data_IF_781055312795
#
_entry.id   IF_781055312795
#
_cell.length_a   1.000
_cell.length_b   1.000
_cell.length_c   1.000
_cell.angle_alpha   90.00
_cell.angle_beta   90.00
_cell.angle_gamma   90.00
#
_symmetry.space_group_name_H-M   'P 1'
#
loop_
_entity.id
_entity.type
_entity.pdbx_description
1 polymer ?
#
# COMPACT_ATOMS: atom_id res chain seq x y z
N UNK A 1 25.90 -21.12 -11.12
CA UNK A 1 24.88 -20.94 -9.77
C UNK A 1 23.81 -20.39 -10.22
N UNK A 2 22.98 -20.73 -10.60
CA UNK A 2 21.26 -20.46 -11.08
C UNK A 2 20.72 -19.36 -10.22
N UNK A 3 21.02 -17.99 -10.48
CA UNK A 3 20.50 -16.64 -9.72
C UNK A 3 18.71 -17.35 -9.80
N UNK A 4 18.22 -17.66 -8.53
CA UNK A 4 16.67 -17.93 -8.38
C UNK A 4 16.12 -16.46 -8.36
N UNK A 5 15.15 -16.18 -9.41
CA UNK A 5 14.63 -15.04 -10.02
C UNK A 5 13.72 -15.05 -8.09
N UNK A 6 13.81 -13.00 -8.10
CA UNK A 6 13.01 -12.78 -7.03
C UNK A 6 12.07 -12.90 -7.04
N UNK A 7 11.15 -13.31 -6.05
CA UNK A 7 9.88 -13.15 -5.87
C UNK A 7 9.04 -12.35 -6.14
N UNK A 8 8.21 -11.72 -7.16
CA UNK A 8 7.39 -10.51 -7.17
C UNK A 8 6.13 -10.04 -6.46
N UNK A 9 5.63 -9.37 -6.61
CA UNK A 9 3.97 -9.04 -6.46
C UNK A 9 4.03 -8.78 -8.12
N UNK A 10 2.50 -9.10 -8.74
CA UNK A 10 2.25 -8.92 -9.80
C UNK A 10 1.03 -7.82 -10.16
N UNK A 11 0.07 -7.97 -8.69
CA UNK A 11 -1.12 -7.05 -7.89
C UNK A 11 -1.52 -7.50 -6.99
N UNK A 12 -2.48 -6.19 -6.77
CA UNK A 12 -2.92 -6.15 -5.35
C UNK A 12 -4.25 -6.64 -5.45
N UNK A 13 -5.31 -7.82 -5.20
CA UNK A 13 -6.75 -6.83 -4.71
C UNK A 13 -7.31 -6.57 -4.20
N UNK A 14 -8.11 -5.37 -3.72
CA UNK A 14 -8.99 -4.79 -2.84
C UNK A 14 -10.07 -5.80 -2.92
N UNK A 15 -10.69 -6.14 -1.98
CA UNK A 15 -12.08 -6.54 -1.36
C UNK A 15 -13.29 -5.86 -0.95
N UNK A 16 -13.88 -5.72 -1.97
CA UNK A 16 -15.19 -4.55 -1.42
C UNK A 16 -16.55 -4.66 -1.91
N UNK A 17 -17.50 -4.33 -0.68
CA UNK A 17 -18.88 -4.61 -1.15
C UNK A 17 -19.32 -3.66 -2.38
N UNK A 18 -18.92 -2.71 -3.05
CA UNK A 18 -18.93 -1.97 -3.84
C UNK A 18 -17.97 -2.20 -5.01
N UNK A 19 -17.99 -2.88 -5.87
CA UNK A 19 -16.52 -2.85 -6.39
C UNK A 19 -16.83 -2.07 -7.49
N UNK A 20 -17.80 -1.75 -8.13
CA UNK A 20 -17.91 -0.96 -9.13
C UNK A 20 -16.95 0.70 -8.61
N UNK A 21 -17.94 0.71 -7.84
CA UNK A 21 -17.10 2.46 -7.10
C UNK A 21 -15.89 2.21 -6.61
N UNK A 22 -15.08 1.33 -6.04
CA UNK A 22 -13.97 0.81 -5.76
C UNK A 22 -13.16 0.83 -7.07
N UNK A 23 -13.29 0.47 -8.34
CA UNK A 23 -12.65 -0.09 -9.36
C UNK A 23 -12.53 1.34 -10.46
N UNK A 24 -13.71 2.78 -10.24
CA UNK A 24 -13.88 3.88 -11.06
C UNK A 24 -12.57 4.33 -9.72
N UNK A 25 -12.99 4.28 -8.64
CA UNK A 25 -12.15 5.42 -7.85
C UNK A 25 -10.49 4.85 -8.00
N UNK A 26 -9.71 3.77 -8.50
CA UNK A 26 -8.77 3.46 -8.39
C UNK A 26 -8.84 3.74 -9.88
N UNK A 27 -9.06 3.42 -10.69
CA UNK A 27 -8.33 4.21 -12.32
C UNK A 27 -8.90 5.55 -12.12
N UNK A 28 -9.85 6.33 -11.56
CA UNK A 28 -10.06 8.20 -12.01
C UNK A 28 -9.13 8.79 -10.80
N UNK A 29 -8.47 7.80 -9.93
CA UNK A 29 -7.69 8.71 -8.70
C UNK A 29 -6.17 8.34 -9.56
N UNK A 30 -5.92 7.50 -9.78
CA UNK A 30 -4.67 7.02 -9.67
C UNK A 30 -4.19 5.80 -10.64
N UNK A 31 -5.28 5.90 -11.30
CA UNK A 31 -4.55 5.04 -12.59
C UNK A 31 -3.49 3.59 -13.07
N UNK A 32 -4.05 3.13 -11.84
CA UNK A 32 -3.85 1.73 -11.41
C UNK A 32 -4.65 0.57 -11.64
N UNK A 33 -5.49 0.67 -12.88
CA UNK A 33 -6.19 -0.48 -12.62
C UNK A 33 -5.59 -2.15 -13.49
N UNK A 34 -4.35 -1.85 -14.05
CA UNK A 34 -3.39 -2.94 -14.40
C UNK A 34 -2.64 -3.29 -12.97
N UNK A 35 -2.51 -2.59 -11.84
CA UNK A 35 -2.01 -3.18 -10.74
C UNK A 35 -2.39 -3.58 -9.55
N UNK A 36 -3.79 -2.67 -9.22
CA UNK A 36 -5.00 -2.54 -8.29
C UNK A 36 -5.81 -3.56 -8.84
N UNK A 37 -6.82 -4.71 -8.43
CA UNK A 37 -7.94 -5.50 -8.97
C UNK A 37 -8.34 -4.93 -7.49
N UNK A 38 -10.03 -5.38 -8.13
CA UNK A 38 -10.77 -5.35 -7.32
C UNK A 38 -12.04 -6.61 -7.73
N UNK A 39 -12.35 -7.04 -6.06
CA UNK A 39 -13.41 -8.54 -6.12
C UNK A 39 -14.55 -8.56 -5.20
N UNK A 40 -15.23 -8.55 -5.61
CA UNK A 40 -16.56 -8.36 -4.41
C UNK A 40 -16.03 -9.37 -2.99
N UNK A 41 -16.31 -9.08 -1.63
CA UNK A 41 -16.44 -9.10 -0.48
C UNK A 41 -17.45 -8.56 0.48
N UNK A 42 -18.22 -9.49 1.31
CA UNK A 42 -18.66 -9.34 2.51
C UNK A 42 -18.26 -9.82 3.88
N UNK A 43 -17.03 -10.07 3.59
CA UNK A 43 -16.16 -9.92 4.73
C UNK A 43 -16.31 -9.07 5.98
N UNK A 44 -16.58 -9.36 7.42
CA UNK A 44 -16.52 -8.39 7.77
C UNK A 44 -15.25 -8.02 8.55
N UNK A 45 -15.12 -6.09 8.16
CA UNK A 45 -14.13 -5.31 9.13
C UNK A 45 -14.78 -4.31 9.13
N UNK A 46 -13.58 -3.99 10.71
CA UNK A 46 -13.74 -2.75 11.32
C UNK A 46 -12.35 -2.03 11.56
N UNK A 47 -12.32 -0.50 11.36
CA UNK A 47 -11.22 0.25 11.91
C UNK A 47 -10.09 0.37 10.65
N UNK A 48 -8.86 0.25 11.47
CA UNK A 48 -8.10 -0.06 10.21
C UNK A 48 -7.72 -1.01 9.65
N UNK A 49 -7.15 -1.40 8.76
CA UNK A 49 -7.12 -2.95 7.67
C UNK A 49 -5.94 -3.37 8.42
N UNK A 50 -5.10 -2.47 8.86
CA UNK A 50 -3.87 -3.27 9.04
C UNK A 50 -2.60 -2.81 8.01
N UNK A 51 -3.34 -2.78 6.65
CA UNK A 51 -2.17 -2.05 5.51
C UNK A 51 -2.55 -0.55 5.54
N UNK A 52 -1.27 -0.21 4.62
CA UNK A 52 -2.06 1.14 3.43
C UNK A 52 -1.03 1.04 2.24
N UNK A 53 -1.65 1.18 1.34
CA UNK A 53 -1.14 1.48 -0.09
C UNK A 53 -0.61 2.99 -0.28
N UNK A 54 0.89 3.15 -0.91
CA UNK A 54 1.70 4.48 -0.48
C UNK A 54 2.03 4.51 -2.29
N UNK A 55 1.64 5.40 -2.29
CA UNK A 55 1.44 5.86 -4.14
C UNK A 55 3.01 7.17 -3.62
N UNK A 56 4.35 6.72 -4.58
CA UNK A 56 5.04 7.57 -4.37
C UNK A 56 5.03 8.07 -5.65
N UNK A 57 5.51 9.27 -5.81
CA UNK A 57 5.25 10.28 -6.99
C UNK A 57 6.40 11.28 -7.00
N UNK A 58 6.71 11.63 -7.83
CA UNK A 58 8.48 12.26 -8.11
C UNK A 58 8.52 13.98 -8.21
N UNK A 59 7.16 14.45 -7.53
CA UNK A 59 7.18 15.52 -6.92
C UNK A 59 6.30 16.39 -6.37
N UNK A 60 6.12 17.42 -6.04
CA UNK A 60 4.90 17.54 -4.98
C UNK A 60 3.61 18.34 -6.25
N UNK A 61 3.78 18.85 -7.13
CA UNK A 61 2.58 18.79 -7.69
C UNK A 61 1.70 17.95 -8.16
N UNK A 62 2.33 16.30 -8.57
CA UNK A 62 1.40 15.12 -8.50
C UNK A 62 0.83 14.45 -7.51
N UNK A 63 1.53 14.75 -6.54
CA UNK A 63 0.98 14.67 -5.43
C UNK A 63 -0.53 15.25 -5.31
N UNK A 64 -0.29 16.75 -5.27
CA UNK A 64 -1.42 17.78 -5.06
C UNK A 64 -2.86 16.98 -6.11
N UNK A 65 -2.37 16.92 -7.17
CA UNK A 65 -2.68 16.26 -8.40
C UNK A 65 -3.77 15.22 -8.25
N UNK A 66 -3.37 13.80 -7.61
CA UNK A 66 -3.20 12.76 -7.52
C UNK A 66 -4.39 12.90 -5.81
N UNK A 67 -4.21 13.60 -4.87
CA UNK A 67 -4.98 14.06 -3.89
C UNK A 67 -6.66 14.73 -4.58
N UNK A 68 -6.26 15.61 -5.18
CA UNK A 68 -7.41 16.28 -6.14
C UNK A 68 -8.72 15.05 -6.59
N UNK A 69 -7.65 14.29 -7.52
CA UNK A 69 -8.22 13.39 -8.16
C UNK A 69 -9.40 12.36 -7.02
N UNK A 70 -8.63 12.01 -5.70
CA UNK A 70 -9.43 10.66 -5.22
C UNK A 70 -10.16 11.74 -4.48
N UNK A 71 -9.92 12.55 -3.74
CA UNK A 71 -11.23 13.60 -3.33
C UNK A 71 -12.47 13.66 -4.28
N UNK A 72 -12.19 14.27 -5.45
CA UNK A 72 -13.26 14.32 -6.25
C UNK A 72 -13.87 13.09 -6.47
N UNK A 73 -13.26 12.13 -6.50
CA UNK A 73 -13.99 10.56 -6.71
C UNK A 73 -14.02 10.15 -4.89
N UNK A 74 -14.57 10.44 -4.57
CA UNK A 74 -15.10 10.39 -3.18
C UNK A 74 -14.39 10.02 -1.64
N UNK A 75 -13.24 10.05 -1.82
CA UNK A 75 -12.08 10.19 -0.68
C UNK A 75 -12.43 10.79 0.43
N UNK A 76 -12.03 10.59 1.62
CA UNK A 76 -11.74 11.26 3.03
C UNK A 76 -10.34 11.74 2.95
N UNK A 77 -10.17 12.90 3.33
CA UNK A 77 -8.87 13.35 3.95
C UNK A 77 -8.45 13.29 5.17
N UNK A 78 -7.41 12.17 5.61
CA UNK A 78 -7.15 11.83 6.97
C UNK A 78 -5.58 13.12 7.54
N UNK A 79 -4.77 12.92 6.51
CA UNK A 79 -3.88 13.58 6.78
C UNK A 79 -3.59 14.74 5.24
N UNK A 80 -3.88 16.41 5.65
CA UNK A 80 -3.59 17.53 4.76
C UNK A 80 -2.40 16.67 4.14
N UNK A 81 -2.58 17.21 2.59
CA UNK A 81 -1.07 17.16 1.95
C UNK A 81 -0.13 18.27 1.94
N UNK A 82 0.58 17.98 2.97
CA UNK A 82 1.91 19.52 3.55
C UNK A 82 3.19 18.66 3.15
N UNK A 83 4.01 19.75 3.23
CA UNK A 83 5.70 19.91 3.21
C UNK A 83 5.76 19.24 4.53
N UNK A 84 6.61 18.01 4.95
CA UNK A 84 7.19 17.58 6.00
C UNK A 84 8.74 17.16 5.87
N UNK A 85 9.25 16.91 7.44
CA UNK A 85 10.81 16.19 7.12
C UNK A 85 11.15 15.62 6.35
N UNK A 86 10.35 14.66 6.23
CA UNK A 86 10.23 13.74 5.16
C UNK A 86 10.28 14.23 3.64
N UNK A 87 9.52 14.78 3.50
CA UNK A 87 8.88 15.05 1.59
C UNK A 87 7.88 16.13 1.91
N UNK A 88 7.10 15.73 1.05
CA UNK A 88 5.66 16.13 0.63
C UNK A 88 4.97 15.07 0.32
N UNK A 89 3.42 15.59 1.15
CA UNK A 89 2.53 14.20 1.21
C UNK A 89 1.38 14.16 2.23
N UNK A 90 0.33 13.56 1.92
CA UNK A 90 -0.50 13.55 2.44
C UNK A 90 -1.22 11.78 2.91
N UNK A 91 -1.91 11.62 3.51
CA UNK A 91 -3.13 10.32 3.16
C UNK A 91 -4.74 10.58 3.24
N UNK A 92 -5.62 9.73 2.73
CA UNK A 92 -6.67 9.62 2.47
C UNK A 92 -7.45 8.20 2.72
N UNK A 93 -8.82 8.45 2.75
CA UNK A 93 -9.40 7.09 2.89
C UNK A 93 -10.23 6.87 1.59
N UNK A 94 -9.93 5.40 0.79
CA UNK A 94 -11.01 5.44 -0.24
C UNK A 94 -12.43 5.32 0.28
N UNK A 95 -13.37 5.29 -0.77
CA UNK A 95 -14.77 4.82 -0.30
C UNK A 95 -14.79 3.25 -0.07
N UNK A 96 -13.90 2.78 0.02
CA UNK A 96 -14.29 1.29 -0.09
C UNK A 96 -13.64 0.57 1.56
N UNK A 97 -12.68 2.09 2.43
CA UNK A 97 -12.46 2.72 3.82
C UNK A 97 -10.85 2.13 3.03
N UNK A 98 -10.49 1.84 2.55
CA UNK A 98 -8.67 1.33 2.42
C UNK A 98 -8.21 2.86 2.44
N UNK A 99 -6.96 2.87 2.99
CA UNK A 99 -6.20 3.22 3.66
C UNK A 99 -4.78 3.78 2.54
N UNK A 100 -4.85 5.00 2.22
CA UNK A 100 -3.85 5.16 1.06
C UNK A 100 -2.73 6.80 1.51
N UNK A 101 -1.81 6.42 0.81
CA UNK A 101 -0.59 7.52 1.34
C UNK A 101 -0.40 8.13 0.16
N UNK A 102 0.48 9.59 0.17
CA UNK A 102 0.59 9.90 -1.08
C UNK A 102 1.99 10.69 -0.69
N UNK A 103 3.20 10.45 -1.51
CA UNK A 103 4.24 11.04 -0.74
C UNK A 103 5.04 11.24 -2.42
N UNK A 104 6.07 12.39 -1.80
CA UNK A 104 6.94 12.69 -3.07
C UNK A 104 7.88 12.85 -1.75
N UNK A 105 9.32 12.30 -2.18
CA UNK A 105 10.81 12.42 -1.32
C UNK A 105 11.06 14.31 -1.42
N UNK A 106 10.54 14.61 -2.60
CA UNK A 106 11.08 15.94 -3.28
C UNK A 106 10.05 17.33 -2.28
N UNK A 107 10.31 18.15 -2.67
CA UNK A 107 9.34 19.45 -1.80
C UNK A 107 9.29 20.68 -2.96
N UNK A 108 9.60 20.27 -4.00
CA UNK A 108 9.76 21.79 -4.98
C UNK A 108 9.02 20.93 -6.39
N UNK A 109 8.39 21.32 -6.63
CA UNK A 109 8.46 20.86 -8.73
C UNK A 109 9.69 21.70 -9.50
N UNK A 110 10.04 20.27 -10.20
CA UNK A 110 11.10 20.50 -11.23
C UNK A 110 10.60 20.21 -12.64
N UNK A 111 9.19 20.09 -12.65
CA UNK A 111 9.01 19.81 -14.12
C UNK A 111 6.93 19.92 -13.92
N UNK A 112 6.39 20.15 -15.41
CA UNK A 112 4.88 19.61 -15.30
C UNK A 112 4.51 18.21 -14.80
N UNK A 113 3.16 18.10 -13.81
CA UNK A 113 2.91 17.68 -13.45
C UNK A 113 2.45 16.23 -14.06
N UNK A 114 2.94 15.01 -13.78
CA UNK A 114 2.22 13.95 -15.00
C UNK A 114 1.47 13.32 -14.57
N UNK A 115 1.01 12.72 -13.16
CA UNK A 115 -0.03 12.18 -12.57
C UNK A 115 0.72 10.46 -12.04
N UNK A 116 1.99 10.50 -12.92
CA UNK A 116 2.46 8.81 -12.78
C UNK A 116 3.04 8.55 -11.19
N UNK A 117 2.20 7.56 -11.18
CA UNK A 117 3.06 6.68 -9.88
C UNK A 117 4.59 5.96 -9.93
N UNK A 118 5.31 6.40 -9.96
CA UNK A 118 6.55 6.13 -9.46
C UNK A 118 6.60 4.71 -9.20
N UNK A 119 6.22 4.55 -7.97
CA UNK A 119 6.41 3.18 -7.16
C UNK A 119 4.96 3.16 -6.39
N UNK A 120 4.44 2.21 -6.17
CA UNK A 120 3.04 1.48 -5.10
C UNK A 120 3.77 0.54 -3.86
N UNK A 121 3.89 0.80 -3.08
CA UNK A 121 4.06 0.34 -1.62
C UNK A 121 2.79 -0.65 -0.77
N UNK A 122 2.86 -1.22 -1.32
CA UNK A 122 1.85 -2.21 0.40
C UNK A 122 2.56 -2.25 1.74
N UNK A 123 2.11 -1.58 2.35
CA UNK A 123 2.79 -1.27 3.24
C UNK A 123 1.95 -2.05 4.67
N UNK A 124 2.29 -3.48 4.88
CA UNK A 124 1.64 -3.70 5.45
C UNK A 124 1.84 -3.83 7.18
N UNK A 125 0.99 -4.05 8.20
CA UNK A 125 1.44 -3.52 9.58
C UNK A 125 0.88 -5.23 10.11
N UNK A 126 2.16 -5.85 11.07
CA UNK A 126 2.37 -7.07 11.87
C UNK A 126 2.47 -6.94 12.79
N UNK A 127 2.38 -7.98 13.60
CA UNK A 127 2.25 -8.41 15.00
C UNK A 127 3.75 -8.32 15.28
N UNK A 128 4.51 -9.23 14.56
CA UNK A 128 6.35 -9.29 14.74
C UNK A 128 6.88 -8.81 13.74
N UNK A 129 7.11 -7.98 13.51
CA UNK A 129 7.92 -7.88 12.17
C UNK A 129 9.29 -9.03 11.72
N UNK A 130 9.80 -9.31 13.09
CA UNK A 130 10.87 -10.78 12.55
C UNK A 130 10.33 -12.23 12.24
N UNK A 131 8.90 -12.88 13.09
CA UNK A 131 8.76 -13.59 12.40
C UNK A 131 7.75 -13.27 11.12
N UNK A 132 7.25 -12.23 10.78
CA UNK A 132 6.63 -12.08 9.44
C UNK A 132 7.75 -12.26 8.28
N UNK A 133 9.13 -11.36 8.70
CA UNK A 133 10.64 -11.36 8.54
C UNK A 133 10.58 -12.71 7.72
N UNK A 134 10.94 -13.40 8.63
CA UNK A 134 11.36 -15.01 8.41
C UNK A 134 10.71 -15.77 7.46
N UNK A 135 9.16 -15.57 7.53
CA UNK A 135 8.45 -16.40 6.60
C UNK A 135 8.69 -15.92 5.24
N UNK A 136 8.74 -14.31 5.21
CA UNK A 136 8.51 -13.93 3.80
C UNK A 136 9.82 -14.35 3.22
N UNK A 137 10.87 -14.79 3.80
CA UNK A 137 12.69 -15.07 3.40
C UNK A 137 12.21 -16.58 3.22
N UNK A 138 11.83 -17.37 4.22
CA UNK A 138 11.72 -18.64 3.74
C UNK A 138 10.49 -19.21 2.31
N UNK A 139 9.67 -18.00 2.42
CA UNK A 139 8.74 -18.22 0.95
C UNK A 139 9.65 -17.89 -0.37
N UNK A 140 10.86 -17.29 0.30
CA UNK A 140 11.84 -16.88 -0.97
C UNK A 140 11.63 -15.59 -1.43
N UNK A 141 11.11 -14.92 -0.88
CA UNK A 141 11.72 -13.00 -1.18
C UNK A 141 12.37 -12.58 -0.33
N UNK A 142 13.28 -11.90 -1.18
CA UNK A 142 14.61 -11.13 -0.76
C UNK A 142 14.63 -9.73 0.26
N UNK A 143 15.42 -9.73 1.27
CA UNK A 143 15.38 -8.10 1.69
C UNK A 143 15.86 -7.22 1.17
N UNK A 144 15.55 -6.44 0.67
CA UNK A 144 16.13 -5.21 0.15
C UNK A 144 16.74 -3.97 1.34
N UNK A 145 16.06 -3.66 2.66
CA UNK A 145 16.39 -3.23 3.73
C UNK A 145 15.76 -3.80 4.72
N UNK A 146 16.34 -4.13 5.83
CA UNK A 146 15.77 -4.00 7.30
C UNK A 146 16.31 -3.09 8.66
N UNK A 147 15.58 -2.55 9.05
CA UNK A 147 16.07 -2.07 10.53
C UNK A 147 15.70 -2.90 11.40
N UNK A 148 16.19 -3.85 11.62
CA UNK A 148 15.70 -4.41 13.00
C UNK A 148 14.52 -5.12 12.63
N UNK A 149 13.79 -4.76 14.12
CA UNK A 149 12.11 -5.22 14.23
C UNK A 149 11.24 -4.33 13.92
N UNK A 150 11.90 -2.93 13.49
CA UNK A 150 10.98 -1.68 12.93
C UNK A 150 10.77 -1.80 11.71
N UNK A 151 11.30 -2.53 10.64
CA UNK A 151 11.17 -2.06 9.23
C UNK A 151 11.92 -3.19 8.40
N UNK A 152 11.02 -3.82 7.51
CA UNK A 152 11.79 -4.25 6.41
C UNK A 152 11.23 -4.27 5.06
N UNK A 153 11.52 -3.97 3.90
CA UNK A 153 11.32 -3.74 2.65
C UNK A 153 11.73 -4.78 1.73
N UNK A 154 10.86 -5.91 1.05
CA UNK A 154 11.29 -6.85 0.18
C UNK A 154 11.68 -6.07 -1.07
N UNK A 155 12.75 -6.66 -1.96
CA UNK A 155 13.10 -6.81 -3.29
C UNK A 155 11.97 -7.73 -4.22
N UNK A 156 10.89 -6.86 -4.62
CA UNK A 156 9.41 -7.60 -4.91
C UNK A 156 8.87 -7.31 -6.51
N UNK A 157 10.16 -6.94 -7.46
CA UNK A 157 10.31 -6.39 -8.47
C UNK A 157 9.68 -4.45 -8.63
N UNK A 158 9.77 -4.16 -9.71
CA UNK A 158 9.84 -2.80 -9.90
C UNK A 158 7.82 -2.28 -9.87
N UNK A 159 6.90 -2.46 -9.98
CA UNK A 159 5.76 -2.62 -9.96
C UNK A 159 5.11 -2.12 -8.28
N UNK A 160 4.74 -3.48 -7.50
CA UNK A 160 4.46 -3.26 -6.18
C UNK A 160 5.93 -3.23 -5.13
N UNK A 161 6.23 -2.87 -4.06
CA UNK A 161 6.90 -3.07 -2.88
C UNK A 161 6.70 -3.84 -1.67
N UNK A 162 6.40 -4.61 -1.30
CA UNK A 162 6.08 -4.83 0.25
C UNK A 162 7.08 -4.72 1.10
N UNK A 163 6.19 -3.71 2.02
CA UNK A 163 7.01 -3.35 3.00
C UNK A 163 6.54 -3.87 4.66
N UNK A 164 7.29 -4.26 5.73
CA UNK A 164 6.41 -4.04 6.89
C UNK A 164 6.98 -3.53 8.11
N UNK A 165 6.15 -2.99 8.50
CA UNK A 165 6.21 -2.35 10.08
C UNK A 165 5.22 -2.84 11.28
N UNK A 166 5.31 -2.47 12.29
CA UNK A 166 4.39 -2.90 13.23
C UNK A 166 3.19 -2.31 12.81
N UNK A 167 2.12 -2.47 13.03
CA UNK A 167 0.52 -2.04 12.77
C UNK A 167 0.59 -0.83 13.19
N UNK A 168 1.03 -0.23 14.77
CA UNK A 168 0.84 0.48 15.05
C UNK A 168 1.56 1.44 14.53
N UNK A 169 2.65 1.26 13.62
CA UNK A 169 3.92 2.42 13.12
C UNK A 169 3.08 2.26 11.83
N UNK A 170 2.45 1.62 10.92
CA UNK A 170 1.63 2.06 9.49
C UNK A 170 0.46 3.01 9.97
N UNK A 171 -0.31 2.45 11.08
CA UNK A 171 -1.41 3.54 11.56
C UNK A 171 -1.02 5.18 11.39
N UNK A 172 -0.12 4.96 12.55
CA UNK A 172 0.98 6.04 12.72
C UNK A 172 0.87 7.01 11.60
N UNK A 173 1.74 6.27 10.62
CA UNK A 173 2.46 6.83 9.06
C UNK A 173 1.15 7.46 8.61
N UNK A 174 -0.23 6.68 8.28
CA UNK A 174 -1.19 7.29 7.58
C UNK A 174 -2.28 7.99 8.29
N UNK A 175 -1.95 8.61 9.98
CA UNK A 175 -2.75 9.36 10.37
C UNK A 175 -3.83 8.76 11.14
N UNK A 176 -4.30 7.21 11.38
CA UNK A 176 -5.11 6.74 11.94
C UNK A 176 -5.67 5.96 13.45
N UNK A 177 -6.35 5.59 13.58
CA UNK A 177 -6.15 4.74 14.87
C UNK A 177 -5.93 3.47 14.56
N UNK A 178 -4.96 2.47 15.09
CA UNK A 178 -4.43 1.31 14.85
C UNK A 178 -5.57 0.36 15.44
N UNK A 179 -6.43 1.01 15.96
CA UNK A 179 -7.83 -0.13 15.97
C UNK A 179 -8.34 -0.61 14.64
N UNK A 180 -8.89 -2.07 15.35
CA UNK A 180 -9.35 -2.68 13.85
C UNK A 180 -9.74 -3.94 14.18
N UNK A 181 -10.18 -4.96 13.49
CA UNK A 181 -10.34 -6.35 13.39
C UNK A 181 -11.07 -6.92 12.28
N UNK A 182 -11.56 -8.27 12.44
CA UNK A 182 -11.75 -8.50 11.20
C UNK A 182 -10.99 -8.83 9.50
N UNK A 183 -11.51 -8.97 8.62
CA UNK A 183 -10.50 -9.29 7.36
C UNK A 183 -9.54 -7.95 6.92
N UNK A 184 -8.45 -8.14 6.63
CA UNK A 184 -7.92 -7.02 5.37
C UNK A 184 -8.37 -6.50 4.33
N UNK A 185 -9.80 -7.37 4.02
CA UNK A 185 -10.28 -7.22 2.34
C UNK A 185 -9.03 -6.56 1.27
N UNK A 186 -8.05 -7.83 1.75
CA UNK A 186 -6.98 -7.32 0.79
C UNK A 186 -5.92 -8.93 0.59
N UNK A 187 -6.17 -9.27 -1.46
CA UNK A 187 -5.14 -10.41 -1.13
C UNK A 187 -4.38 -9.76 -2.26
N UNK A 188 -2.70 -10.69 -2.23
CA UNK A 188 -1.83 -10.54 -2.94
C UNK A 188 -1.44 -11.25 -3.90
N UNK A 189 -1.34 -10.84 -5.11
CA UNK A 189 -0.85 -11.75 -6.16
C UNK A 189 0.71 -11.72 -5.99
N UNK A 190 1.39 -12.71 -6.03
CA UNK A 190 2.57 -12.78 -6.82
C UNK A 190 3.21 -14.64 -6.31
N UNK A 191 4.61 -14.18 -6.68
CA UNK A 191 5.43 -15.36 -6.50
C UNK A 191 5.90 -16.35 -5.80
N UNK A 192 5.45 -15.95 -4.73
CA UNK A 192 5.41 -16.93 -3.56
C UNK A 192 4.10 -18.28 -3.07
N UNK A 193 3.40 -18.06 -4.34
CA UNK A 193 2.20 -19.01 -3.98
C UNK A 193 1.55 -18.80 -3.14
N UNK A 194 0.53 -20.05 -3.48
CA UNK A 194 -1.15 -19.43 -2.32
C UNK A 194 -0.52 -19.89 -0.63
N UNK A 195 -0.54 -19.24 0.40
CA UNK A 195 -0.38 -18.81 1.65
C UNK A 195 -0.99 -17.76 2.18
N UNK A 196 -1.00 -17.76 3.57
CA UNK A 196 -1.06 -16.81 4.44
C UNK A 196 -0.23 -16.69 5.39
N UNK A 197 -0.06 -15.58 5.55
CA UNK A 197 1.12 -14.74 6.22
C UNK A 197 0.53 -15.37 7.84
N UNK A 198 1.59 -14.59 9.01
CA UNK A 198 1.16 -14.96 10.14
C UNK A 198 0.21 -13.88 10.77
N UNK A 199 -0.20 -13.06 9.96
CA UNK A 199 -0.87 -12.19 10.48
C UNK A 199 -2.77 -11.62 9.71
N UNK A 200 -2.55 -12.83 8.72
CA UNK A 200 -3.84 -13.11 8.04
C UNK A 200 -3.76 -12.52 6.71
N UNK A 201 -2.66 -12.16 5.97
CA UNK A 201 -2.18 -11.59 4.71
C UNK A 201 -2.35 -12.90 3.43
N UNK A 202 -3.45 -12.31 2.87
CA UNK A 202 -3.90 -13.68 2.02
C UNK A 202 -2.52 -13.51 0.49
N UNK A 203 -1.94 -14.78 0.39
CA UNK A 203 -1.45 -14.76 -1.08
C UNK A 203 -2.13 -16.03 -1.87
N UNK A 204 -2.28 -15.29 -3.10
CA UNK A 204 -2.88 -16.55 -4.10
C UNK A 204 -2.20 -15.84 -5.28
#
# INVERSE_FOLDING_TARGET
MHTKEAAVIDAVTIEAEDTVKTSEFIADAFGLADLIHVRPSQEQTSGFRGFSLSLVYDQPADVDRAAEAALRAGAEPIKPVAKSFWGYGGSLRAPDGTVWTLASSKKKNTAEPTGRVSQVVLLAGVADVRAAKAFYTEHGLRVRRSFGSKYVEFDTGAAITLALQSRRAVAKNAGVDPAGSGSHRLAISGGIGSVVDPDGYVWE
#
